data_IF_351030440191
#
_entry.id   IF_351030440191
#
_cell.length_a   1.000
_cell.length_b   1.000
_cell.length_c   1.000
_cell.angle_alpha   90.00
_cell.angle_beta   90.00
_cell.angle_gamma   90.00
#
_symmetry.space_group_name_H-M   'P 1'
#
loop_
_entity.id
_entity.type
_entity.pdbx_description
1 polymer ?
#
# COMPACT_ATOMS: atom_id res chain seq x y z
N UNK A 1 16.19 -7.21 8.78
CA UNK A 1 16.46 -6.67 8.20
C UNK A 1 17.09 -6.42 6.91
N UNK A 2 18.50 -6.20 7.14
CA UNK A 2 19.36 -6.08 6.39
C UNK A 2 19.80 -7.40 4.77
N UNK A 3 18.94 -8.19 5.23
CA UNK A 3 18.81 -9.38 3.97
C UNK A 3 17.72 -8.99 3.11
N UNK A 4 16.70 -7.98 3.44
CA UNK A 4 15.73 -7.85 2.55
C UNK A 4 15.85 -6.72 1.52
N UNK A 5 16.68 -5.62 2.57
CA UNK A 5 17.22 -4.32 1.90
C UNK A 5 18.68 -4.43 0.88
N UNK A 6 19.32 -5.69 1.21
CA UNK A 6 20.09 -6.08 0.38
C UNK A 6 20.03 -6.57 -1.08
N UNK A 7 19.10 -7.77 -0.83
CA UNK A 7 18.39 -8.38 -1.97
C UNK A 7 17.55 -6.92 -3.09
N UNK A 8 16.96 -5.94 -2.60
CA UNK A 8 16.32 -5.00 -3.67
C UNK A 8 17.05 -3.73 -3.82
N UNK A 9 18.31 -3.44 -3.43
CA UNK A 9 19.33 -2.29 -3.41
C UNK A 9 20.87 -2.57 -3.45
N UNK A 10 21.25 -3.57 -3.66
CA UNK A 10 22.72 -4.09 -4.21
C UNK A 10 22.43 -5.07 -5.05
N UNK A 11 21.52 -5.51 -5.34
CA UNK A 11 21.75 -6.94 -6.17
C UNK A 11 21.13 -6.53 -8.04
N UNK A 12 21.77 -6.65 -8.87
CA UNK A 12 21.36 -6.18 -9.97
C UNK A 12 19.95 -6.69 -11.04
N UNK A 13 19.68 -7.81 -10.56
CA UNK A 13 18.45 -9.03 -10.74
C UNK A 13 17.49 -8.65 -9.58
N UNK A 14 16.37 -7.48 -9.60
CA UNK A 14 15.94 -7.45 -8.46
C UNK A 14 14.77 -8.06 -9.12
N UNK A 15 14.04 -9.57 -8.15
CA UNK A 15 12.91 -10.45 -8.43
C UNK A 15 11.89 -9.08 -7.91
N UNK A 16 10.90 -8.70 -8.89
CA UNK A 16 10.09 -7.34 -9.07
C UNK A 16 8.60 -8.19 -8.83
N UNK A 17 7.33 -8.65 -8.82
CA UNK A 17 6.21 -8.70 -8.63
C UNK A 17 5.45 -8.07 -9.51
N UNK A 18 5.43 -9.05 -10.93
CA UNK A 18 4.76 -7.80 -12.29
C UNK A 18 3.15 -8.14 -11.44
N UNK A 19 2.25 -6.89 -11.99
CA UNK A 19 0.85 -6.93 -11.93
C UNK A 19 0.38 -7.73 -13.37
N UNK A 20 -0.59 -8.22 -12.96
CA UNK A 20 -1.27 -9.12 -14.92
C UNK A 20 -2.25 -8.05 -15.34
N UNK A 21 -2.75 -7.07 -14.79
CA UNK A 21 -3.77 -5.86 -15.17
C UNK A 21 -3.21 -4.70 -15.92
N UNK A 22 -1.48 -4.87 -15.51
CA UNK A 22 -1.24 -3.60 -15.79
C UNK A 22 0.93 -3.44 -16.26
N UNK A 23 1.45 -2.94 -16.95
CA UNK A 23 2.42 -3.50 -16.81
C UNK A 23 3.36 -2.61 -15.59
N UNK A 24 2.22 -2.55 -14.24
CA UNK A 24 3.80 -2.11 -13.13
C UNK A 24 4.46 -3.32 -12.36
N UNK A 25 4.85 -3.08 -12.25
CA UNK A 25 5.97 -3.67 -11.01
C UNK A 25 6.58 -3.24 -9.68
N UNK A 26 6.44 -4.78 -8.82
CA UNK A 26 6.69 -3.79 -7.37
C UNK A 26 7.53 -4.53 -6.58
N UNK A 27 8.51 -4.08 -5.95
CA UNK A 27 9.58 -4.85 -5.19
C UNK A 27 9.02 -5.84 -3.83
N UNK A 28 8.12 -6.14 -4.07
CA UNK A 28 7.49 -6.61 -2.12
C UNK A 28 6.03 -7.04 -2.71
N UNK A 29 5.45 -8.25 -2.49
CA UNK A 29 4.38 -8.94 -2.98
C UNK A 29 3.16 -8.47 -2.32
N UNK A 30 3.18 -8.01 -0.78
CA UNK A 30 2.43 -7.00 -0.35
C UNK A 30 2.01 -5.27 -0.99
N UNK A 31 3.10 -4.79 -1.40
CA UNK A 31 3.16 -3.57 -2.51
C UNK A 31 2.38 -3.89 -3.68
N UNK A 32 2.61 -5.06 -4.61
CA UNK A 32 1.58 -5.69 -5.61
C UNK A 32 0.26 -6.31 -4.81
N UNK A 33 -0.21 -6.81 -4.23
CA UNK A 33 -1.43 -6.67 -3.69
C UNK A 33 -2.13 -5.60 -3.02
N UNK A 34 -1.32 -4.90 -2.60
CA UNK A 34 -1.64 -3.32 -1.69
C UNK A 34 -2.55 -2.57 -3.43
N UNK A 35 -1.69 -2.47 -4.23
CA UNK A 35 -1.91 -1.89 -5.40
C UNK A 35 -3.04 -2.50 -6.72
N UNK A 36 -3.07 -3.95 -6.55
CA UNK A 36 -4.52 -4.32 -6.79
C UNK A 36 -5.67 -4.48 -6.35
N UNK A 37 -5.85 -4.22 -4.88
CA UNK A 37 -6.55 -4.33 -4.37
C UNK A 37 -7.00 -2.40 -4.73
N UNK A 38 -5.88 -1.36 -4.22
CA UNK A 38 -6.78 -0.15 -5.07
C UNK A 38 -6.94 0.15 -6.43
N UNK A 39 -6.20 -0.02 -7.03
CA UNK A 39 -6.05 0.51 -8.51
C UNK A 39 -7.03 -0.40 -9.38
N UNK A 40 -7.31 -1.84 -8.88
CA UNK A 40 -8.02 -2.91 -9.84
C UNK A 40 -9.34 -3.32 -9.57
N UNK A 41 -9.04 -3.13 -8.23
CA UNK A 41 -10.52 -3.68 -7.70
C UNK A 41 -11.09 -2.33 -6.63
N UNK A 42 -10.41 -1.34 -6.79
CA UNK A 42 -11.17 0.20 -6.39
C UNK A 42 -11.28 -0.02 -4.45
N UNK A 43 -10.80 -0.88 -4.31
CA UNK A 43 -10.60 -0.95 -2.82
C UNK A 43 -10.30 0.36 -2.19
N UNK A 44 -10.72 0.91 -1.24
CA UNK A 44 -10.99 2.23 -0.14
C UNK A 44 -11.38 2.05 1.41
N UNK A 45 -10.94 2.75 2.46
CA UNK A 45 -11.14 2.56 3.33
C UNK A 45 -11.74 3.40 3.71
N UNK A 46 -12.93 3.83 4.35
CA UNK A 46 -13.87 5.28 4.49
C UNK A 46 -13.84 4.87 5.89
N UNK A 47 -13.68 6.67 6.36
CA UNK A 47 -13.95 6.82 7.93
C UNK A 47 -14.87 6.46 8.44
N UNK A 48 -15.52 6.12 9.61
CA UNK A 48 -16.73 6.01 10.16
C UNK A 48 -17.50 7.25 10.49
N UNK A 49 -16.61 8.54 10.44
CA UNK A 49 -16.73 9.46 11.43
C UNK A 49 -16.87 10.83 10.42
N UNK A 50 -16.64 10.59 8.89
CA UNK A 50 -16.91 11.67 7.42
C UNK A 50 -16.93 10.83 6.41
N UNK A 51 -17.38 11.47 5.19
CA UNK A 51 -17.24 10.71 3.75
C UNK A 51 -15.42 10.76 3.18
N UNK A 52 -14.94 10.48 4.17
CA UNK A 52 -13.19 10.86 3.98
C UNK A 52 -12.96 9.39 3.45
N UNK A 53 -12.20 8.86 2.23
CA UNK A 53 -11.94 7.60 1.80
C UNK A 53 -10.50 7.78 1.59
N UNK A 54 -9.66 6.46 2.08
CA UNK A 54 -7.97 6.37 2.04
C UNK A 54 -7.66 4.91 1.23
N UNK A 55 -6.82 5.43 0.20
CA UNK A 55 -5.78 4.02 -0.24
C UNK A 55 -5.22 2.85 1.09
N UNK A 56 -5.49 3.60 2.02
CA UNK A 56 -4.38 2.85 3.15
C UNK A 56 -5.17 3.26 4.79
N UNK A 57 -5.26 1.71 5.13
CA UNK A 57 -5.34 1.67 6.46
C UNK A 57 -4.65 2.72 7.26
N UNK A 58 -3.46 2.96 7.08
CA UNK A 58 -2.30 3.84 7.58
C UNK A 58 -2.80 5.10 7.76
N UNK A 59 -3.55 5.86 6.46
CA UNK A 59 -3.78 7.10 6.19
C UNK A 59 -4.99 7.03 6.61
N UNK A 60 -6.34 5.88 6.74
CA UNK A 60 -7.73 6.03 7.37
C UNK A 60 -7.11 6.22 8.88
N UNK A 61 -6.31 5.36 9.59
CA UNK A 61 -5.88 5.32 10.96
C UNK A 61 -5.11 7.01 11.12
N UNK A 62 -4.59 7.05 11.12
CA UNK A 62 -3.86 8.78 11.02
C UNK A 62 -4.85 10.06 11.14
N UNK A 63 -5.51 9.70 10.06
CA UNK A 63 -7.00 10.70 9.84
C UNK A 63 -7.64 10.57 10.92
N UNK A 64 -8.51 9.76 11.25
CA UNK A 64 -9.24 9.52 12.35
C UNK A 64 -8.63 9.70 13.78
N UNK A 65 -7.92 9.78 14.22
CA UNK A 65 -7.13 9.71 15.24
C UNK A 65 -6.85 11.47 15.25
N UNK A 66 -6.13 12.07 14.32
CA UNK A 66 -5.98 13.48 14.47
C UNK A 66 -7.39 13.99 14.36
N UNK A 67 -8.66 13.71 13.56
CA UNK A 67 -9.93 14.52 13.34
C UNK A 67 -10.73 13.73 14.02
N UNK A 68 -10.74 13.06 14.22
CA UNK A 68 -11.98 12.44 15.43
C UNK A 68 -12.11 11.94 16.47
N UNK A 69 -10.48 11.68 16.85
CA UNK A 69 -9.97 10.78 18.14
C UNK A 69 -9.53 11.90 18.93
N UNK A 70 -9.69 12.90 19.15
CA UNK A 70 -9.20 13.89 19.63
C UNK A 70 -8.64 13.86 21.40
N UNK A 71 -7.36 14.02 21.55
CA UNK A 71 -7.30 13.47 22.74
C UNK A 71 -7.79 13.32 24.24
#
# INVERSE_FOLDING_TARGET
YVRKHEKYVHESKVETYSCQLCPKTFPWPNSLRLHEEIVHKGKRYSCPSCPKTFSQTSGLWRHHREEHQGK
#
